data_IF_608823454964
#
_entry.id   IF_608823454964
#
_cell.length_a   1.000
_cell.length_b   1.000
_cell.length_c   1.000
_cell.angle_alpha   90.00
_cell.angle_beta   90.00
_cell.angle_gamma   90.00
#
_symmetry.space_group_name_H-M   'P 1'
#
loop_
_entity.id
_entity.type
_entity.pdbx_description
1 polymer ?
#
# COMPACT_ATOMS: atom_id res chain seq x y z
N UNK A 1 -5.79 55.32 -104.74
CA UNK A 1 -5.82 55.03 -105.97
C UNK A 1 -4.13 55.83 -106.90
N UNK A 2 -2.94 56.07 -106.01
CA UNK A 2 -1.95 56.92 -106.30
C UNK A 2 -0.84 55.81 -106.86
N UNK A 3 -0.83 54.74 -106.68
CA UNK A 3 0.31 53.65 -107.10
C UNK A 3 0.39 53.49 -108.60
N UNK A 4 -0.92 53.66 -108.94
CA UNK A 4 -0.80 53.70 -110.81
C UNK A 4 -0.41 55.10 -111.05
N UNK A 5 -0.40 56.17 -110.69
CA UNK A 5 -0.48 57.85 -110.81
C UNK A 5 1.27 57.88 -110.69
N UNK A 6 1.90 57.20 -109.44
CA UNK A 6 3.34 57.15 -108.94
C UNK A 6 4.04 56.78 -110.36
N UNK A 7 3.50 55.12 -110.67
CA UNK A 7 4.27 54.46 -111.44
C UNK A 7 4.16 55.19 -113.18
N UNK A 8 2.83 55.96 -113.56
CA UNK A 8 3.14 56.62 -114.94
C UNK A 8 4.03 57.73 -114.80
N UNK A 9 4.15 58.47 -113.85
CA UNK A 9 4.80 59.54 -113.48
C UNK A 9 6.50 58.92 -113.35
N UNK A 10 7.00 58.02 -112.88
CA UNK A 10 8.01 57.35 -112.86
C UNK A 10 8.45 57.32 -114.23
N UNK A 11 7.39 56.52 -114.86
CA UNK A 11 7.51 55.93 -115.95
C UNK A 11 7.70 57.37 -117.37
N UNK A 12 7.11 58.33 -116.97
CA UNK A 12 6.98 59.51 -118.15
C UNK A 12 8.82 59.94 -117.75
N UNK A 13 8.78 59.94 -116.48
CA UNK A 13 10.03 60.58 -115.80
C UNK A 13 11.43 60.06 -116.58
N UNK A 14 11.52 58.49 -116.53
CA UNK A 14 12.45 56.96 -117.28
C UNK A 14 12.11 57.66 -118.78
N UNK A 15 11.21 57.88 -119.56
CA UNK A 15 10.78 57.79 -120.82
C UNK A 15 11.64 59.17 -121.57
N UNK A 16 11.29 60.12 -120.94
CA UNK A 16 12.08 61.55 -121.02
C UNK A 16 13.54 61.68 -120.67
N UNK A 17 13.74 61.02 -119.53
CA UNK A 17 15.02 60.85 -118.91
C UNK A 17 15.82 59.70 -120.65
N UNK A 18 15.29 58.91 -120.89
CA UNK A 18 16.08 58.05 -121.69
C UNK A 18 15.93 59.11 -122.81
N UNK A 19 14.84 59.26 -123.38
CA UNK A 19 14.52 60.06 -124.80
C UNK A 19 15.81 61.04 -125.31
N UNK A 20 15.80 61.72 -123.87
CA UNK A 20 16.72 63.00 -123.94
C UNK A 20 18.40 62.23 -124.08
N UNK A 21 18.50 61.15 -123.55
CA UNK A 21 20.45 61.12 -123.61
C UNK A 21 19.96 60.09 -124.63
N UNK A 22 18.93 59.57 -125.40
CA UNK A 22 18.93 59.01 -126.62
C UNK A 22 19.44 59.59 -127.24
N UNK A 23 19.04 60.71 -127.59
CA UNK A 23 18.68 62.15 -128.32
C UNK A 23 19.97 62.47 -128.34
N UNK A 24 20.79 62.84 -127.43
CA UNK A 24 22.27 63.09 -127.07
C UNK A 24 22.66 61.97 -127.46
N UNK A 25 22.85 61.00 -127.70
CA UNK A 25 23.50 59.90 -128.34
C UNK A 25 23.85 59.89 -129.76
N UNK A 26 22.52 60.34 -129.92
CA UNK A 26 22.42 60.21 -131.73
C UNK A 26 22.73 61.53 -132.01
N UNK A 27 22.90 62.59 -131.79
CA UNK A 27 23.49 64.23 -131.51
C UNK A 27 24.85 63.75 -131.92
N UNK A 28 25.22 63.39 -131.02
CA UNK A 28 26.93 63.20 -130.62
C UNK A 28 27.15 62.46 -132.06
N UNK A 29 26.66 61.53 -132.47
CA UNK A 29 27.35 60.23 -133.28
C UNK A 29 27.03 61.30 -135.12
N UNK A 30 26.25 61.63 -135.08
CA UNK A 30 26.29 62.61 -136.71
C UNK A 30 27.07 64.00 -136.76
N UNK A 31 27.73 64.57 -135.91
CA UNK A 31 28.59 65.78 -135.39
C UNK A 31 29.88 64.74 -135.69
N UNK A 32 30.11 63.27 -135.65
CA UNK A 32 31.75 62.86 -135.86
C UNK A 32 32.03 62.53 -137.07
N UNK A 33 31.10 62.47 -138.08
CA UNK A 33 31.22 61.92 -139.49
C UNK A 33 32.47 63.25 -140.16
N UNK A 34 32.23 64.34 -139.79
CA UNK A 34 32.97 65.43 -140.47
C UNK A 34 33.95 66.28 -139.61
N UNK A 35 34.61 65.74 -138.37
CA UNK A 35 35.82 65.83 -137.52
C UNK A 35 37.40 65.14 -137.57
N UNK A 36 38.09 66.08 -137.72
CA UNK A 36 39.37 64.90 -138.24
C UNK A 36 39.53 64.10 -136.91
N UNK A 37 40.59 63.17 -137.10
CA UNK A 37 40.86 61.75 -136.60
C UNK A 37 41.73 62.47 -135.10
N UNK A 38 42.23 63.44 -135.37
CA UNK A 38 42.71 63.70 -133.76
C UNK A 38 41.77 64.58 -133.35
N UNK A 39 40.31 65.03 -133.34
CA UNK A 39 39.44 65.42 -132.46
C UNK A 39 38.33 64.34 -132.14
N UNK A 40 38.35 63.78 -132.72
CA UNK A 40 37.69 62.38 -132.18
C UNK A 40 38.79 61.42 -131.18
N UNK A 41 40.11 61.67 -130.93
CA UNK A 41 40.99 61.10 -130.43
C UNK A 41 41.08 61.67 -128.94
N UNK A 42 41.00 63.25 -129.10
CA UNK A 42 40.65 64.34 -128.00
C UNK A 42 39.51 64.11 -126.73
N UNK A 43 38.45 63.75 -128.20
CA UNK A 43 36.71 63.24 -127.30
C UNK A 43 36.92 61.75 -126.51
N UNK A 44 37.39 60.87 -127.44
CA UNK A 44 37.33 59.70 -126.78
C UNK A 44 38.48 60.08 -125.33
N UNK A 45 39.42 60.67 -125.47
CA UNK A 45 40.22 61.28 -124.09
C UNK A 45 39.69 61.64 -123.21
N UNK A 46 38.85 62.51 -123.31
CA UNK A 46 37.81 63.44 -122.60
C UNK A 46 36.65 62.31 -121.85
N UNK A 47 36.20 61.39 -122.49
CA UNK A 47 35.02 60.82 -121.94
C UNK A 47 35.75 59.41 -121.22
N UNK A 48 37.70 59.22 -121.36
CA UNK A 48 38.29 57.95 -120.77
C UNK A 48 38.60 59.02 -119.47
N UNK A 49 38.39 60.25 -119.72
CA UNK A 49 39.08 60.74 -118.40
C UNK A 49 37.56 61.09 -117.38
N UNK A 50 36.57 61.50 -118.29
CA UNK A 50 35.28 61.85 -117.30
C UNK A 50 35.24 60.66 -116.63
N UNK A 51 34.96 59.38 -117.68
CA UNK A 51 34.38 57.95 -117.33
C UNK A 51 35.74 57.62 -116.04
N UNK A 52 36.97 58.09 -116.04
CA UNK A 52 37.97 57.46 -114.77
C UNK A 52 37.61 58.66 -113.70
N UNK A 53 37.33 59.88 -114.23
CA UNK A 53 36.98 60.55 -113.08
C UNK A 53 35.44 60.34 -111.80
N UNK A 54 34.47 59.82 -112.77
CA UNK A 54 32.86 59.03 -112.18
C UNK A 54 33.32 57.82 -111.48
N UNK A 55 34.70 56.96 -112.45
CA UNK A 55 35.30 56.03 -111.31
C UNK A 55 35.72 55.87 -110.13
N UNK A 56 36.77 56.96 -109.92
CA UNK A 56 37.35 57.65 -108.86
C UNK A 56 36.56 58.01 -108.02
N UNK A 57 35.65 58.47 -108.90
CA UNK A 57 34.19 59.35 -107.30
C UNK A 57 33.62 57.66 -106.90
N UNK A 58 33.48 56.94 -107.63
CA UNK A 58 32.93 55.56 -106.78
C UNK A 58 33.60 54.95 -106.05
N UNK A 59 34.95 54.93 -106.60
CA UNK A 59 36.05 54.36 -105.55
C UNK A 59 36.18 55.26 -104.23
N UNK A 60 36.04 56.33 -104.40
CA UNK A 60 36.18 57.03 -103.24
C UNK A 60 35.03 56.85 -102.59
N UNK A 61 33.51 57.02 -102.64
CA UNK A 61 32.58 56.54 -101.91
C UNK A 61 32.72 55.32 -101.61
N UNK A 62 33.32 54.71 -101.91
CA UNK A 62 32.85 53.00 -102.05
C UNK A 62 34.05 52.65 -100.63
N UNK A 63 35.35 53.41 -100.79
CA UNK A 63 35.77 53.07 -99.89
C UNK A 63 35.91 54.20 -98.51
N UNK A 64 35.31 55.15 -98.96
CA UNK A 64 34.53 55.58 -97.54
C UNK A 64 33.42 55.06 -97.02
N UNK A 65 32.44 54.13 -97.63
CA UNK A 65 31.14 53.49 -96.63
C UNK A 65 32.03 52.15 -96.01
N UNK A 66 32.78 51.41 -96.85
CA UNK A 66 33.74 50.63 -96.40
C UNK A 66 34.73 50.93 -95.08
N UNK A 67 35.17 52.18 -95.35
CA UNK A 67 35.91 52.54 -93.98
C UNK A 67 34.65 53.02 -92.92
N UNK A 68 34.16 53.70 -93.12
CA UNK A 68 32.79 54.12 -91.86
C UNK A 68 32.07 52.74 -91.73
N UNK A 69 31.66 51.85 -92.20
CA UNK A 69 31.55 50.12 -91.93
C UNK A 69 32.15 49.76 -90.77
N UNK A 70 33.57 50.04 -91.60
CA UNK A 70 34.87 49.32 -91.07
C UNK A 70 34.64 50.09 -89.12
N UNK A 71 34.55 51.18 -88.76
CA UNK A 71 34.62 52.37 -87.65
C UNK A 71 33.40 51.70 -87.37
N UNK A 72 32.14 52.06 -87.49
CA UNK A 72 30.67 51.31 -87.06
C UNK A 72 31.22 50.00 -86.49
N UNK A 73 31.65 49.20 -87.38
CA UNK A 73 31.58 47.58 -86.62
C UNK A 73 32.66 47.79 -85.55
N UNK A 74 33.62 48.37 -85.20
CA UNK A 74 34.85 48.68 -84.00
C UNK A 74 33.95 49.34 -83.28
N UNK A 75 33.16 50.35 -83.23
CA UNK A 75 32.45 51.17 -82.30
C UNK A 75 31.46 50.13 -81.43
N UNK A 76 30.47 48.86 -82.72
CA UNK A 76 29.47 48.43 -81.63
C UNK A 76 30.44 47.09 -81.09
N UNK A 77 31.69 46.81 -81.22
CA UNK A 77 32.70 45.88 -80.34
C UNK A 77 33.01 46.52 -79.50
N UNK A 78 33.47 47.86 -79.36
CA UNK A 78 33.40 48.41 -78.39
C UNK A 78 32.63 48.57 -76.89
N UNK A 79 31.28 49.00 -77.38
CA UNK A 79 29.94 48.63 -76.99
C UNK A 79 29.75 47.12 -76.89
N UNK A 80 30.03 46.56 -77.39
CA UNK A 80 29.61 45.18 -77.20
C UNK A 80 30.54 44.62 -75.75
N UNK A 81 31.76 44.78 -76.06
CA UNK A 81 32.89 44.96 -75.03
C UNK A 81 32.30 45.82 -73.83
N UNK A 82 32.36 46.61 -73.56
CA UNK A 82 31.66 47.71 -72.16
C UNK A 82 30.06 47.17 -71.55
N UNK A 83 29.28 46.54 -72.59
CA UNK A 83 28.20 45.81 -71.96
C UNK A 83 28.67 44.30 -71.31
N UNK A 84 29.48 43.56 -71.67
CA UNK A 84 29.65 42.21 -71.63
C UNK A 84 30.69 42.51 -69.92
N UNK A 85 31.49 43.80 -69.86
CA UNK A 85 32.00 44.21 -68.87
C UNK A 85 31.16 44.77 -67.41
N UNK A 86 30.32 45.17 -67.87
CA UNK A 86 29.26 45.72 -67.22
C UNK A 86 28.44 44.84 -66.68
N UNK A 87 27.70 43.77 -67.07
CA UNK A 87 27.25 42.19 -67.17
C UNK A 87 28.03 41.50 -65.55
N UNK A 88 29.25 41.36 -66.32
CA UNK A 88 29.96 40.67 -65.28
C UNK A 88 30.15 41.52 -63.99
N UNK A 89 30.14 42.63 -64.13
CA UNK A 89 30.44 43.88 -62.87
C UNK A 89 29.03 44.06 -62.41
N UNK A 90 27.72 43.56 -63.00
CA UNK A 90 26.21 43.45 -62.45
C UNK A 90 26.40 42.13 -61.90
N UNK A 91 26.53 40.91 -62.39
CA UNK A 91 26.62 39.67 -61.82
C UNK A 91 27.41 39.32 -60.65
N UNK A 92 28.60 40.76 -60.34
CA UNK A 92 29.42 40.45 -59.40
C UNK A 92 28.25 40.76 -58.04
N UNK A 93 27.72 42.22 -58.16
CA UNK A 93 27.50 42.75 -57.30
C UNK A 93 26.28 42.10 -56.94
N UNK A 94 25.64 41.49 -57.86
CA UNK A 94 24.40 40.34 -57.45
C UNK A 94 24.90 39.34 -56.54
N UNK A 95 26.11 38.79 -56.80
CA UNK A 95 26.74 37.55 -56.00
C UNK A 95 26.61 38.67 -54.83
N UNK A 96 27.62 39.38 -54.38
CA UNK A 96 27.83 39.80 -53.15
C UNK A 96 26.39 40.43 -52.08
N UNK A 97 25.93 41.31 -53.09
CA UNK A 97 24.51 41.66 -52.10
C UNK A 97 23.73 40.33 -51.82
N UNK A 98 23.32 39.03 -52.79
CA UNK A 98 23.10 37.94 -51.99
C UNK A 98 24.05 37.20 -50.87
N UNK A 99 25.03 37.51 -51.04
CA UNK A 99 26.14 36.75 -49.88
C UNK A 99 25.76 38.33 -48.62
N UNK A 100 25.90 39.02 -48.74
CA UNK A 100 25.32 40.32 -47.76
C UNK A 100 24.24 39.35 -46.77
N UNK A 101 22.91 39.75 -48.26
CA UNK A 101 21.80 39.22 -47.62
C UNK A 101 21.62 38.37 -46.80
N UNK A 102 22.15 36.99 -47.14
CA UNK A 102 22.26 36.02 -46.50
C UNK A 102 23.24 35.67 -45.43
N UNK A 103 24.42 36.24 -44.86
CA UNK A 103 24.74 36.67 -43.81
C UNK A 103 24.59 37.63 -42.91
N UNK A 104 23.53 38.48 -43.59
CA UNK A 104 22.54 39.52 -42.30
C UNK A 104 21.42 38.27 -42.10
N UNK A 105 20.73 37.83 -42.89
CA UNK A 105 19.42 37.07 -42.42
C UNK A 105 20.23 35.75 -41.64
N UNK A 106 21.35 35.03 -41.56
CA UNK A 106 21.83 34.64 -40.99
C UNK A 106 22.10 34.54 -39.37
N UNK A 107 22.65 35.80 -39.62
CA UNK A 107 22.62 36.71 -37.94
C UNK A 107 21.99 37.16 -37.30
N UNK A 108 20.68 37.64 -38.27
CA UNK A 108 19.44 37.85 -37.58
C UNK A 108 18.68 36.40 -36.91
N UNK A 109 18.96 35.31 -37.65
CA UNK A 109 18.26 33.90 -36.95
C UNK A 109 19.00 33.43 -36.00
N UNK A 110 20.41 34.09 -35.88
CA UNK A 110 21.08 33.45 -34.81
C UNK A 110 20.73 34.10 -33.43
N UNK A 111 20.84 35.47 -33.65
CA UNK A 111 20.30 36.25 -32.38
C UNK A 111 19.23 36.37 -32.11
N UNK A 112 17.68 36.11 -32.90
CA UNK A 112 16.43 35.61 -32.58
C UNK A 112 16.51 34.29 -31.80
N UNK A 113 16.94 32.87 -31.97
CA UNK A 113 17.48 31.98 -31.50
C UNK A 113 18.36 32.16 -29.79
N UNK A 114 19.10 32.87 -30.00
CA UNK A 114 20.09 33.35 -28.75
C UNK A 114 18.89 34.05 -27.73
N UNK A 115 18.43 35.19 -28.19
CA UNK A 115 17.21 35.88 -27.56
C UNK A 115 15.90 34.84 -27.08
N UNK A 116 15.58 33.85 -28.18
CA UNK A 116 14.39 32.95 -27.73
C UNK A 116 15.09 31.86 -26.14
N UNK A 117 16.52 31.32 -26.17
CA UNK A 117 17.30 31.00 -25.27
C UNK A 117 17.17 31.78 -24.17
N UNK A 118 17.85 32.84 -24.57
CA UNK A 118 17.91 34.04 -22.74
C UNK A 118 16.63 34.27 -22.44
N UNK A 119 15.21 34.50 -22.91
CA UNK A 119 14.26 34.54 -22.94
C UNK A 119 13.58 33.41 -22.22
N UNK A 120 13.82 32.17 -22.27
CA UNK A 120 13.24 30.87 -21.72
C UNK A 120 14.27 30.74 -20.06
N UNK A 121 15.76 31.11 -20.38
CA UNK A 121 16.20 31.06 -19.05
C UNK A 121 16.21 31.87 -17.92
N UNK A 122 15.68 33.42 -18.82
CA UNK A 122 15.30 34.26 -17.55
C UNK A 122 13.72 33.91 -17.28
N UNK A 123 13.18 33.54 -17.99
CA UNK A 123 11.34 33.00 -17.15
C UNK A 123 11.76 31.61 -16.46
N UNK A 124 12.39 30.74 -16.50
CA UNK A 124 12.63 29.60 -15.49
C UNK A 124 13.91 30.42 -14.05
N UNK A 125 14.48 31.37 -14.54
CA UNK A 125 15.41 31.29 -12.79
C UNK A 125 14.26 32.65 -12.63
N UNK A 126 13.47 33.18 -13.00
CA UNK A 126 12.24 34.34 -12.53
C UNK A 126 11.60 33.42 -11.17
N UNK A 127 10.89 32.28 -12.17
CA UNK A 127 10.05 31.28 -11.22
C UNK A 127 10.68 30.76 -10.11
N UNK A 128 12.12 30.31 -10.38
CA UNK A 128 13.07 29.53 -9.20
C UNK A 128 13.08 30.59 -8.09
N UNK A 129 13.09 31.99 -8.39
CA UNK A 129 13.71 32.91 -7.39
C UNK A 129 12.08 33.33 -6.77
N UNK A 130 11.07 33.13 -7.50
CA UNK A 130 9.95 33.66 -6.65
C UNK A 130 9.55 32.56 -6.07
N UNK A 131 10.05 31.04 -5.90
CA UNK A 131 9.51 30.06 -5.02
C UNK A 131 10.67 29.98 -4.11
N UNK A 132 11.49 30.73 -4.24
CA UNK A 132 13.07 30.74 -3.09
C UNK A 132 12.50 31.79 -2.05
N UNK A 133 11.97 32.69 -2.78
CA UNK A 133 11.33 33.96 -1.95
C UNK A 133 10.07 33.69 -1.00
N UNK A 134 9.18 32.96 -1.51
CA UNK A 134 7.79 32.15 -0.98
C UNK A 134 8.32 31.08 0.46
N UNK A 135 9.39 30.71 0.15
CA UNK A 135 9.82 29.42 1.33
C UNK A 135 10.68 30.42 2.19
N UNK A 136 11.50 31.24 1.70
CA UNK A 136 12.02 32.48 2.99
C UNK A 136 11.23 33.09 3.50
N UNK A 137 9.92 33.59 2.86
CA UNK A 137 9.28 34.17 3.56
C UNK A 137 8.25 33.21 4.90
N UNK A 138 7.86 31.96 4.11
CA UNK A 138 7.41 30.81 5.00
C UNK A 138 8.09 30.54 6.24
N UNK A 139 9.24 30.54 6.16
CA UNK A 139 10.31 30.06 6.89
C UNK A 139 10.62 31.50 7.75
N UNK A 140 10.82 32.72 7.50
CA UNK A 140 10.78 33.88 8.42
C UNK A 140 9.35 33.90 9.01
N UNK A 141 8.40 33.92 8.67
CA UNK A 141 7.00 34.01 9.23
C UNK A 141 7.14 32.67 10.64
N UNK A 142 7.58 31.56 10.39
CA UNK A 142 7.54 30.32 11.24
C UNK A 142 8.66 30.55 12.28
N UNK A 143 9.78 31.75 12.19
CA UNK A 143 10.82 31.91 12.76
C UNK A 143 10.08 32.81 13.55
N UNK A 144 9.61 33.79 13.42
CA UNK A 144 8.85 35.02 14.18
C UNK A 144 8.03 34.33 15.25
N UNK A 145 7.14 33.60 14.84
CA UNK A 145 6.10 32.44 15.70
C UNK A 145 7.05 32.11 16.84
N UNK A 146 8.54 31.46 16.41
CA UNK A 146 9.04 30.20 17.58
C UNK A 146 10.48 31.02 17.92
N UNK A 147 10.02 32.41 17.85
CA UNK A 147 11.17 33.61 18.69
C UNK A 147 10.36 33.67 20.36
N UNK A 148 9.53 33.61 20.94
CA UNK A 148 9.03 33.70 21.96
C UNK A 148 9.99 32.15 22.98
N UNK A 149 9.70 30.65 22.27
CA UNK A 149 10.51 29.82 22.73
C UNK A 149 12.15 30.36 23.39
N UNK A 150 13.20 30.75 22.50
CA UNK A 150 14.33 31.07 23.17
C UNK A 150 14.60 32.08 24.28
N UNK A 151 13.62 33.27 23.82
CA UNK A 151 13.35 33.96 24.79
C UNK A 151 13.08 33.57 26.54
N UNK A 152 11.92 32.80 25.98
CA UNK A 152 11.83 32.04 27.40
C UNK A 152 12.98 30.80 27.78
N UNK A 153 13.53 30.65 27.20
CA UNK A 153 14.65 29.49 28.05
C UNK A 153 15.54 30.51 28.12
N UNK A 154 16.22 31.74 27.86
CA UNK A 154 16.90 32.43 27.91
C UNK A 154 16.37 33.10 29.38
N UNK A 155 15.70 33.56 29.48
CA UNK A 155 14.49 33.80 31.28
C UNK A 155 14.46 32.70 32.25
N UNK A 156 14.36 31.20 32.04
CA UNK A 156 14.81 30.22 32.43
C UNK A 156 16.31 30.23 32.80
N UNK A 157 17.32 30.35 32.09
CA UNK A 157 18.59 29.99 32.64
C UNK A 157 18.92 31.54 33.20
N UNK A 158 18.48 32.73 33.61
CA UNK A 158 18.55 33.46 34.28
C UNK A 158 17.89 33.34 35.62
N UNK A 159 16.83 32.86 35.43
CA UNK A 159 16.26 32.43 37.15
C UNK A 159 16.98 31.38 38.07
N UNK A 160 17.65 29.99 37.26
CA UNK A 160 17.60 29.44 37.73
C UNK A 160 19.68 28.92 37.84
N UNK A 161 19.82 29.80 37.42
CA UNK A 161 21.71 30.10 37.26
C UNK A 161 22.31 28.59 37.41
N UNK A 162 21.63 27.35 37.51
CA UNK A 162 22.09 26.28 37.04
C UNK A 162 22.68 25.87 36.30
N UNK A 163 22.30 26.57 34.96
CA UNK A 163 22.35 26.53 33.23
C UNK A 163 23.11 27.40 33.24
N UNK A 164 24.11 27.06 32.35
CA UNK A 164 24.57 28.47 31.83
C UNK A 164 23.99 28.92 30.22
N UNK A 165 23.78 27.48 29.42
CA UNK A 165 22.94 27.93 27.70
C UNK A 165 21.55 27.31 27.96
N UNK A 166 20.33 28.21 27.15
CA UNK A 166 19.27 26.99 26.88
C UNK A 166 19.80 25.81 26.60
N UNK A 167 20.51 25.03 25.60
CA UNK A 167 20.92 23.52 25.78
C UNK A 167 20.79 23.05 26.16
N UNK A 168 21.35 23.49 27.39
CA UNK A 168 21.83 22.27 28.85
C UNK A 168 20.23 21.86 29.70
N UNK A 169 19.19 23.21 29.69
CA UNK A 169 18.03 22.80 30.15
C UNK A 169 17.29 22.19 28.91
N UNK A 170 17.50 21.71 28.01
CA UNK A 170 17.03 20.73 26.76
C UNK A 170 17.45 19.83 27.14
N UNK A 171 18.28 20.15 27.32
CA UNK A 171 19.52 18.54 27.48
C UNK A 171 18.63 17.71 28.70
N UNK A 172 18.65 18.16 29.74
CA UNK A 172 17.60 18.13 31.13
C UNK A 172 16.80 17.89 31.47
N UNK A 173 16.01 18.35 30.50
CA UNK A 173 14.14 18.23 30.38
C UNK A 173 14.46 17.03 29.34
N UNK A 174 15.11 16.55 28.02
CA UNK A 174 15.01 15.57 27.47
C UNK A 174 15.41 14.42 28.43
N UNK A 175 16.49 14.24 29.17
CA UNK A 175 16.80 13.37 30.01
C UNK A 175 15.67 13.08 31.31
N UNK A 176 15.12 14.14 31.71
CA UNK A 176 14.21 13.47 32.59
C UNK A 176 12.61 12.97 31.73
N UNK A 177 12.42 13.20 30.53
CA UNK A 177 11.09 12.98 29.76
C UNK A 177 11.78 11.51 29.53
N UNK A 178 12.99 11.04 29.11
CA UNK A 178 13.48 9.60 28.89
C UNK A 178 13.25 8.99 30.32
N UNK A 179 14.02 9.37 31.81
CA UNK A 179 13.93 8.84 32.94
C UNK A 179 12.62 8.53 33.13
N UNK A 180 11.87 9.45 33.02
CA UNK A 180 10.28 9.37 33.38
C UNK A 180 9.44 8.50 32.54
N UNK A 181 9.70 8.17 31.54
CA UNK A 181 9.43 6.87 30.67
C UNK A 181 10.05 5.57 30.92
N UNK A 182 11.11 5.53 31.25
CA UNK A 182 11.91 4.05 32.19
C UNK A 182 10.94 4.06 33.57
N UNK A 183 10.71 5.12 34.23
CA UNK A 183 9.92 4.91 35.40
C UNK A 183 8.79 4.48 35.08
N UNK A 184 8.19 4.77 34.04
CA UNK A 184 6.64 4.20 34.05
C UNK A 184 6.56 2.51 33.21
N UNK A 185 7.54 2.56 32.38
CA UNK A 185 7.83 1.20 31.98
C UNK A 185 8.31 0.07 33.40
N UNK A 186 9.10 0.74 33.84
CA UNK A 186 9.65 -0.08 34.94
C UNK A 186 8.27 -0.32 36.21
N UNK A 187 7.77 0.65 35.99
CA UNK A 187 6.09 0.56 37.29
C UNK A 187 5.43 -0.53 36.47
N UNK A 188 4.80 -0.20 35.23
CA UNK A 188 4.16 -1.12 34.30
C UNK A 188 4.75 -2.54 34.64
N UNK A 189 5.90 -3.10 34.38
CA UNK A 189 6.53 -4.49 35.02
C UNK A 189 6.04 -4.78 36.04
N UNK A 190 6.53 -3.71 37.01
CA UNK A 190 5.82 -4.12 39.04
C UNK A 190 4.69 -3.94 39.03
N UNK A 191 3.36 -3.87 38.03
CA UNK A 191 2.43 -3.78 38.76
C UNK A 191 1.83 -5.24 37.69
N UNK A 192 2.47 -5.64 36.66
CA UNK A 192 2.40 -7.04 35.89
C UNK A 192 3.12 -8.28 36.82
N UNK A 193 4.34 -7.96 37.86
CA UNK A 193 4.22 -8.91 38.57
C UNK A 193 3.76 -8.97 39.39
N UNK A 194 3.03 -8.16 40.17
CA UNK A 194 1.82 -8.27 41.48
C UNK A 194 1.09 -8.93 41.27
N UNK A 195 0.53 -8.13 39.81
CA UNK A 195 -1.28 -9.09 39.23
C UNK A 195 -0.39 -10.52 38.70
N UNK A 196 0.14 -10.93 38.49
CA UNK A 196 0.69 -11.95 38.24
C UNK A 196 0.81 -13.41 39.63
N UNK A 197 1.34 -12.69 40.57
CA UNK A 197 1.39 -13.16 41.86
C UNK A 197 0.09 -13.26 42.32
N UNK A 198 -0.43 -12.21 42.41
CA UNK A 198 -1.98 -12.50 43.23
C UNK A 198 -3.09 -13.35 42.69
N UNK A 199 -2.71 -13.62 40.83
CA UNK A 199 -3.55 -14.28 40.23
C UNK A 199 -3.09 -15.89 40.58
N UNK A 200 -1.54 -15.82 40.43
CA UNK A 200 -1.08 -17.56 41.10
C UNK A 200 -1.63 -17.79 42.43
N UNK A 201 -1.80 -16.90 43.44
CA UNK A 201 -2.20 -16.83 44.75
C UNK A 201 -3.71 -16.90 44.65
N UNK A 202 -4.61 -16.48 43.80
CA UNK A 202 -5.95 -16.62 43.53
C UNK A 202 -6.57 -18.38 43.09
N UNK A 203 -5.60 -18.78 42.34
CA UNK A 203 -5.52 -20.30 41.86
C UNK A 203 -5.01 -21.14 43.34
N UNK A 204 -3.87 -20.93 43.58
CA UNK A 204 -3.65 -21.89 45.12
C UNK A 204 -4.86 -21.97 45.77
N UNK A 205 -5.27 -20.77 46.20
CA UNK A 205 -6.65 -20.69 47.21
C UNK A 205 -7.58 -21.68 46.47
N UNK A 206 -8.51 -20.91 45.20
CA UNK A 206 -9.27 -22.10 44.46
C UNK A 206 -9.45 -23.90 44.78
N UNK A 207 -7.70 -24.15 44.72
CA UNK A 207 -7.42 -25.24 44.01
C UNK A 207 -7.48 -25.94 45.96
N UNK A 208 -7.26 -25.34 46.90
CA UNK A 208 -7.11 -25.27 48.27
C UNK A 208 -8.57 -26.02 48.74
N UNK A 209 -9.35 -25.28 48.55
CA UNK A 209 -10.74 -24.41 48.39
C UNK A 209 -11.96 -26.04 48.01
N UNK A 210 -11.33 -26.50 46.63
CA UNK A 210 -11.60 -27.79 46.06
C UNK A 210 -11.46 -28.90 46.60
N UNK A 211 -10.22 -28.35 47.48
CA UNK A 211 -9.56 -29.75 47.99
C UNK A 211 -10.44 -29.98 48.89
N UNK A 212 -10.33 -28.91 50.26
CA UNK A 212 -11.21 -28.82 51.60
C UNK A 212 -12.42 -29.18 51.09
N UNK A 213 -13.22 -28.88 50.04
CA UNK A 213 -14.73 -29.44 50.19
C UNK A 213 -14.55 -30.83 49.74
N UNK A 214 -13.72 -31.35 48.97
CA UNK A 214 -13.55 -32.85 48.40
C UNK A 214 -13.33 -33.82 49.96
N UNK A 215 -12.67 -33.13 50.92
CA UNK A 215 -12.28 -34.14 52.35
C UNK A 215 -13.11 -33.93 52.79
N UNK A 216 -14.23 -32.62 52.97
CA UNK A 216 -15.17 -32.70 53.66
C UNK A 216 -16.42 -33.20 53.23
N UNK A 217 -16.58 -33.77 51.67
CA UNK A 217 -17.49 -34.36 51.65
C UNK A 217 -17.15 -36.08 52.14
N UNK A 218 -15.67 -36.14 52.05
CA UNK A 218 -15.55 -37.29 52.02
C UNK A 218 -15.96 -38.07 53.85
N UNK A 219 -15.34 -37.28 54.78
CA UNK A 219 -15.74 -37.36 55.95
C UNK A 219 -17.15 -37.04 56.02
N UNK A 220 -18.04 -36.36 55.47
CA UNK A 220 -19.35 -36.73 55.70
C UNK A 220 -19.98 -37.85 55.57
N UNK A 221 -19.48 -38.53 54.47
CA UNK A 221 -19.82 -40.35 53.78
C UNK A 221 -19.05 -40.82 54.64
N UNK A 222 -18.25 -40.86 55.47
CA UNK A 222 -17.52 -41.73 56.21
C UNK A 222 -18.18 -41.70 58.10
N UNK A 223 -18.67 -40.58 58.17
CA UNK A 223 -19.62 -40.38 59.35
C UNK A 223 -20.42 -40.93 59.22
N UNK A 224 -21.68 -40.88 57.79
CA UNK A 224 -22.83 -41.50 57.74
C UNK A 224 -22.70 -42.85 57.69
N UNK A 225 -21.24 -43.52 57.39
CA UNK A 225 -21.36 -44.76 57.23
C UNK A 225 -21.35 -45.50 58.62
N UNK A 226 -20.61 -44.58 59.64
CA UNK A 226 -20.43 -44.82 61.22
C UNK A 226 -21.62 -44.60 61.84
N UNK A 227 -22.36 -44.33 61.84
CA UNK A 227 -23.62 -43.49 62.25
C UNK A 227 -24.76 -44.50 62.04
N UNK A 228 -24.63 -45.31 60.59
CA UNK A 228 -25.49 -46.08 60.37
C UNK A 228 -24.78 -47.61 60.69
N UNK A 229 -23.42 -48.07 61.05
CA UNK A 229 -22.91 -48.73 61.78
C UNK A 229 -23.10 -48.88 63.28
N UNK A 230 -22.99 -47.90 63.90
CA UNK A 230 -23.28 -47.97 65.48
C UNK A 230 -24.71 -48.06 65.62
N UNK A 231 -25.86 -47.18 64.51
CA UNK A 231 -27.12 -47.63 65.09
C UNK A 231 -27.33 -48.95 65.20
N UNK A 232 -26.71 -50.03 63.88
CA UNK A 232 -27.14 -51.56 63.87
C UNK A 232 -26.89 -52.30 64.82
N UNK A 233 -25.06 -51.69 65.59
CA UNK A 233 -25.05 -52.03 66.76
C UNK A 233 -25.80 -51.96 67.67
N UNK A 234 -25.98 -50.97 67.96
CA UNK A 234 -27.07 -50.48 69.14
C UNK A 234 -28.40 -51.26 68.71
N UNK A 235 -28.76 -51.64 67.67
CA UNK A 235 -30.23 -52.44 67.77
C UNK A 235 -29.44 -53.99 68.21
N UNK A 236 -28.47 -54.45 67.86
CA UNK A 236 -28.24 -55.71 68.04
C UNK A 236 -27.60 -56.45 69.40
N UNK A 237 -27.21 -55.08 70.06
CA UNK A 237 -26.71 -55.19 71.65
C UNK A 237 -28.33 -54.95 72.21
N UNK A 238 -28.78 -54.55 72.01
CA UNK A 238 -30.39 -54.05 72.78
C UNK A 238 -31.43 -55.84 72.58
N UNK A 239 -31.49 -56.14 71.30
CA UNK A 239 -31.72 -57.25 71.29
C UNK A 239 -31.00 -58.62 71.48
N UNK A 240 -29.89 -58.87 71.68
CA UNK A 240 -29.12 -59.36 72.72
C UNK A 240 -29.15 -59.57 74.18
N UNK A 241 -29.22 -58.05 74.99
CA UNK A 241 -29.57 -57.86 76.47
C UNK A 241 -31.32 -58.43 76.49
N UNK A 242 -31.97 -58.30 75.64
CA UNK A 242 -33.42 -58.71 75.81
C UNK A 242 -33.57 -60.63 75.18
N UNK A 243 -32.27 -61.01 75.17
CA UNK A 243 -31.97 -62.38 74.95
C UNK A 243 -31.61 -62.92 76.04
N UNK A 244 -30.45 -62.39 76.65
CA UNK A 244 -30.05 -62.04 77.73
C UNK A 244 -30.70 -62.76 78.82
N UNK A 245 -31.48 -61.34 78.85
CA UNK A 245 -32.54 -61.41 80.33
C UNK A 245 -33.57 -62.01 80.27
N UNK A 246 -34.39 -62.85 78.94
CA UNK A 246 -35.36 -63.91 79.00
C UNK A 246 -34.66 -65.36 79.41
N UNK A 247 -33.14 -64.79 79.00
CA UNK A 247 -32.77 -66.46 79.76
C UNK A 247 -32.47 -66.49 80.51
N UNK A 248 -32.18 -65.31 81.50
CA UNK A 248 -32.08 -65.54 82.87
C UNK A 248 -33.45 -65.50 83.72
N UNK A 249 -34.41 -64.72 82.90
CA UNK A 249 -35.79 -65.03 83.84
C UNK A 249 -35.97 -66.18 83.32
N UNK A 250 -35.84 -67.22 82.42
CA UNK A 250 -36.15 -68.65 82.06
C UNK A 250 -35.02 -69.60 83.10
N UNK A 251 -34.20 -68.90 83.20
CA UNK A 251 -33.13 -70.06 84.40
C UNK A 251 -33.69 -69.86 85.61
N UNK A 252 -33.94 -68.64 86.29
CA UNK A 252 -34.30 -68.22 87.06
C UNK A 252 -35.29 -69.22 87.76
N UNK A 253 -35.98 -69.14 86.60
CA UNK A 253 -37.89 -69.51 86.93
C UNK A 253 -37.47 -71.34 86.81
N UNK A 254 -36.39 -71.57 86.25
CA UNK A 254 -36.04 -73.38 86.15
C UNK A 254 -35.40 -73.67 87.24
N UNK A 255 -34.90 -72.72 88.34
CA UNK A 255 -34.14 -72.91 89.33
C UNK A 255 -35.01 -72.86 90.57
N UNK A 256 -35.78 -71.72 90.46
CA UNK A 256 -37.23 -72.09 91.25
C UNK A 256 -38.06 -73.17 91.37
N UNK A 257 -38.21 -73.76 90.31
CA UNK A 257 -39.05 -75.04 90.30
C UNK A 257 -38.42 -76.19 90.44
N UNK A 258 -37.31 -76.11 90.49
CA UNK A 258 -36.21 -77.30 90.96
C UNK A 258 -36.37 -76.96 92.27
N UNK A 259 -35.65 -76.47 92.89
CA UNK A 259 -35.80 -75.81 94.22
C UNK A 259 -37.01 -76.12 95.37
N UNK A 260 -38.39 -75.74 94.69
CA UNK A 260 -39.76 -76.06 95.34
C UNK A 260 -40.41 -77.34 94.52
N UNK A 261 -39.60 -78.38 93.93
CA UNK A 261 -39.92 -79.47 93.57
C UNK A 261 -38.80 -79.79 94.59
N UNK A 262 -37.97 -80.38 94.78
CA UNK A 262 -36.82 -80.39 95.92
C UNK A 262 -37.38 -80.59 97.19
N UNK A 263 -37.63 -79.55 97.31
CA UNK A 263 -37.91 -79.02 98.77
C UNK A 263 -39.35 -80.02 98.82
N UNK A 264 -40.41 -79.99 98.10
CA UNK A 264 -41.77 -80.74 98.06
C UNK A 264 -41.44 -81.98 98.37
N UNK A 265 -40.67 -82.65 97.73
CA UNK A 265 -40.14 -84.05 97.89
C UNK A 265 -39.25 -84.38 99.02
N UNK A 266 -39.28 -83.83 99.79
CA UNK A 266 -38.08 -83.57 100.80
C UNK A 266 -39.43 -83.72 102.04
N UNK A 267 -40.21 -82.71 101.87
CA UNK A 267 -41.56 -82.53 102.37
C UNK A 267 -42.27 -83.99 102.46
N UNK A 268 -42.70 -84.45 101.27
CA UNK A 268 -43.68 -85.39 101.37
C UNK A 268 -43.29 -87.05 101.92
N UNK A 269 -41.59 -87.28 100.96
CA UNK A 269 -41.48 -88.62 101.33
C UNK A 269 -40.49 -88.26 102.51
N UNK A 270 -39.67 -86.79 102.61
CA UNK A 270 -39.08 -87.00 103.86
C UNK A 270 -39.14 -87.77 105.71
N UNK A 271 -40.53 -88.43 105.81
CA UNK A 271 -40.76 -89.22 106.43
C UNK A 271 -40.92 -90.55 106.10
N UNK A 272 -40.51 -91.20 104.96
CA UNK A 272 -40.36 -92.60 105.27
C UNK A 272 -39.27 -92.67 104.46
N UNK A 273 -38.60 -93.94 104.69
CA UNK A 273 -37.34 -94.61 104.98
C UNK A 273 -36.90 -94.76 103.12
N UNK A 274 -37.55 -94.24 102.31
CA UNK A 274 -37.50 -94.44 100.58
C UNK A 274 -36.79 -93.07 100.10
N UNK A 275 -36.00 -92.68 100.67
CA UNK A 275 -35.01 -91.76 100.58
C UNK A 275 -33.57 -91.97 99.17
N UNK A 276 -33.64 -93.63 99.05
CA UNK A 276 -32.02 -94.60 98.50
C UNK A 276 -32.33 -94.15 97.17
N UNK A 277 -31.70 -92.69 96.31
CA UNK A 277 -31.66 -93.51 95.50
C UNK A 277 -32.08 -92.36 94.33
N UNK A 278 -32.53 -91.03 94.71
CA UNK A 278 -33.07 -89.88 93.68
C UNK A 278 -31.86 -89.16 94.23
N UNK A 279 -30.85 -88.58 92.45
CA UNK A 279 -30.39 -87.46 92.99
C UNK A 279 -31.01 -85.51 93.44
N UNK A 280 -30.18 -85.03 93.82
CA UNK A 280 -30.92 -83.66 93.85
C UNK A 280 -30.79 -83.19 92.99
N UNK A 281 -30.18 -83.10 91.57
CA UNK A 281 -30.63 -82.58 90.05
C UNK A 281 -31.35 -83.15 89.48
N UNK A 282 -31.88 -84.19 89.71
CA UNK A 282 -32.95 -84.84 88.84
C UNK A 282 -34.32 -84.67 89.15
N UNK A 283 -34.67 -83.21 89.20
CA UNK A 283 -36.25 -82.69 89.18
C UNK A 283 -37.04 -83.96 88.35
N UNK A 284 -36.72 -84.63 87.61
CA UNK A 284 -38.32 -85.00 86.58
C UNK A 284 -38.49 -86.34 87.67
N UNK A 285 -37.60 -86.91 88.21
CA UNK A 285 -37.53 -88.66 89.03
C UNK A 285 -38.05 -88.07 90.47
N UNK A 286 -37.92 -86.26 90.80
CA UNK A 286 -38.37 -86.18 92.46
C UNK A 286 -39.91 -85.90 91.80
N UNK A 287 -40.35 -85.17 90.62
CA UNK A 287 -41.55 -84.94 90.66
C UNK A 287 -42.56 -86.31 90.33
N UNK A 288 -42.06 -87.41 89.70
CA UNK A 288 -42.59 -88.91 89.54
C UNK A 288 -42.51 -89.28 91.10
N UNK A 289 -41.72 -89.25 91.76
CA UNK A 289 -42.08 -90.09 92.93
C UNK A 289 -43.26 -89.29 93.93
N UNK A 290 -42.66 -88.10 94.06
CA UNK A 290 -44.33 -86.95 94.55
C UNK A 290 -45.56 -87.11 94.19
N UNK A 291 -45.76 -87.81 92.89
CA UNK A 291 -47.06 -87.89 92.06
C UNK A 291 -47.30 -89.04 92.41
N UNK A 292 -46.59 -90.31 92.43
CA UNK A 292 -46.78 -91.37 93.46
C UNK A 292 -47.62 -91.36 94.68
N UNK A 293 -46.47 -89.94 95.51
CA UNK A 293 -46.64 -90.70 96.75
C UNK A 293 -48.91 -89.69 96.99
N UNK A 294 -48.81 -88.59 96.63
CA UNK A 294 -50.38 -87.91 96.06
C UNK A 294 -50.69 -89.12 95.96
N UNK A 295 -50.68 -89.65 94.63
CA UNK A 295 -51.44 -90.56 94.19
C UNK A 295 -52.44 -91.85 95.42
N UNK A 296 -51.25 -92.56 95.96
CA UNK A 296 -51.21 -92.64 97.27
C UNK A 296 -51.77 -92.81 98.32
N UNK A 297 -51.63 -91.13 98.74
CA UNK A 297 -52.95 -90.50 99.90
C UNK A 297 -54.17 -90.53 99.18
N UNK A 298 -54.18 -90.04 97.75
CA UNK A 298 -55.67 -89.83 97.40
C UNK A 298 -56.21 -91.31 97.27
N UNK A 299 -55.52 -92.78 97.29
CA UNK A 299 -55.90 -93.94 97.46
C UNK A 299 -56.30 -94.10 98.95
N UNK A 300 -55.36 -93.65 99.99
CA UNK A 300 -55.83 -93.70 101.17
C UNK A 300 -57.36 -93.03 101.47
N UNK A 301 -57.06 -92.09 101.10
CA UNK A 301 -58.24 -90.76 101.51
C UNK A 301 -59.73 -91.71 100.87
N UNK A 302 -59.63 -92.79 100.20
CA UNK A 302 -60.74 -92.92 98.95
C UNK A 302 -61.58 -93.97 100.15
N UNK A 303 -60.12 -95.00 100.66
CA UNK A 303 -60.68 -95.94 101.47
C UNK A 303 -61.01 -95.70 102.90
N UNK A 304 -60.36 -94.50 103.57
CA UNK A 304 -61.04 -94.06 105.22
C UNK A 304 -62.10 -93.22 104.67
N UNK A 305 -62.64 -92.82 103.81
CA UNK A 305 -64.31 -92.32 103.17
C UNK A 305 -65.19 -93.79 103.00
N UNK A 306 -64.40 -94.33 102.23
CA UNK A 306 -65.02 -95.56 102.24
C UNK A 306 -65.57 -96.51 103.59
N UNK A 307 -64.93 -95.91 104.72
CA UNK A 307 -64.36 -96.41 106.10
C UNK A 307 -65.57 -95.73 106.92
N UNK A 308 -65.65 -94.51 106.69
CA UNK A 308 -66.33 -93.64 107.38
C UNK A 308 -68.04 -93.80 107.23
N UNK A 309 -68.03 -94.27 106.18
CA UNK A 309 -69.89 -94.75 105.40
C UNK A 309 -69.87 -95.95 106.08
N UNK A 310 -69.28 -96.65 107.02
CA UNK A 310 -69.56 -98.42 107.30
C UNK A 310 -69.87 -98.13 109.15
N UNK A 311 -69.14 -97.10 109.73
CA UNK A 311 -69.30 -96.90 111.39
C UNK A 311 -70.73 -96.02 111.16
N UNK A 312 -71.79 -95.19 110.35
CA UNK A 312 -72.63 -94.57 110.49
C UNK A 312 -73.89 -95.86 110.29
N UNK A 313 -73.42 -96.73 110.56
CA UNK A 313 -74.55 -97.79 110.28
C UNK A 313 -74.38 -99.14 111.23
N UNK A 314 -74.08 -98.73 112.49
CA UNK A 314 -74.43 -99.86 113.50
C UNK A 314 -75.79 -99.13 114.61
#
# INVERSE_FOLDING_TARGET
MDSNSKANVLAEDFNVYFKDNLQNQLFQKQSEKFLAPATRLLKKKQEEHDVNKALRAVKYDFNNTVVNQRLRKEEIRGKEKDIKTHLAKFDQFLKENEMKRVRAKKKAERERKLTQQKSAELRTLEGELLALTQERERLASLAEKNEIYPDYLLRVVKLCKQFEEPRQVMARFDTLVQTREDLLQSSRVGEALVNNALAQLAQYIEHTNDRIIHYNNQLAKLQTELDTISSQAMLWDSRWAHIQNTAAKKTLLLGTVKIATLNLFVATLGKEKDHQGVSPEDTLQQLSKIQSFLLNLIGIMEVVSKQDHKELRC
#
